data_IF_645318456986
#
_entry.id   IF_645318456986
#
_cell.length_a   1.000
_cell.length_b   1.000
_cell.length_c   1.000
_cell.angle_alpha   90.00
_cell.angle_beta   90.00
_cell.angle_gamma   90.00
#
_symmetry.space_group_name_H-M   'P 1'
#
loop_
_entity.id
_entity.type
_entity.pdbx_description
1 polymer ?
#
# COMPACT_ATOMS: atom_id res chain seq x y z
N UNK A 1 6.78 -0.69 8.88
CA UNK A 1 5.99 -0.48 10.52
C UNK A 1 4.78 -1.90 10.64
N UNK A 2 5.85 -2.88 11.10
CA UNK A 2 5.67 -4.58 11.62
C UNK A 2 4.60 -4.23 12.78
N UNK A 3 3.37 -5.06 12.00
CA UNK A 3 2.24 -5.20 12.67
C UNK A 3 2.65 -6.21 13.83
N UNK A 4 3.77 -6.48 13.84
CA UNK A 4 4.59 -8.12 15.07
C UNK A 4 4.58 -7.94 16.65
N UNK A 5 4.06 -6.33 16.55
CA UNK A 5 4.53 -6.44 18.25
C UNK A 5 2.59 -6.57 19.03
N UNK A 6 1.67 -6.22 18.39
CA UNK A 6 0.61 -6.94 19.11
C UNK A 6 -0.56 -6.46 18.49
N UNK A 7 -1.22 -8.02 17.55
CA UNK A 7 -2.11 -7.72 16.58
C UNK A 7 -3.78 -7.04 17.78
N UNK A 8 -3.66 -5.98 17.54
CA UNK A 8 -4.98 -5.26 18.37
C UNK A 8 -5.44 -4.80 16.93
N UNK A 9 -7.16 -4.47 17.41
CA UNK A 9 -8.11 -3.83 16.58
C UNK A 9 -7.48 -2.58 16.19
N UNK A 10 -7.26 -1.73 17.25
CA UNK A 10 -6.44 -0.12 16.87
C UNK A 10 -5.70 -0.13 16.03
N UNK A 11 -4.31 -1.08 16.12
CA UNK A 11 -3.39 -1.09 15.36
C UNK A 11 -3.60 -1.55 13.41
N UNK A 12 -4.39 -2.40 13.92
CA UNK A 12 -4.41 -2.69 12.03
C UNK A 12 -5.73 -1.75 11.54
N UNK A 13 -6.16 -1.24 11.98
CA UNK A 13 -6.93 -0.14 11.64
C UNK A 13 -5.73 1.06 11.26
N UNK A 14 -5.15 1.40 12.28
CA UNK A 14 -4.39 2.43 12.22
C UNK A 14 -3.26 1.74 10.62
N UNK A 15 -2.78 0.55 10.93
CA UNK A 15 -2.21 0.10 9.62
C UNK A 15 -2.80 0.23 8.25
N UNK A 16 -4.05 0.09 8.52
CA UNK A 16 -5.05 0.12 6.86
C UNK A 16 -4.54 1.65 6.85
N UNK A 17 -5.08 2.54 7.16
CA UNK A 17 -4.89 4.41 7.41
C UNK A 17 -3.70 4.71 6.89
N UNK A 18 -2.87 4.07 7.32
CA UNK A 18 -1.31 4.49 6.98
C UNK A 18 -0.70 3.86 5.68
N UNK A 19 -1.66 2.99 5.08
CA UNK A 19 -1.96 2.49 4.20
C UNK A 19 -2.29 3.39 2.84
N UNK A 20 -3.50 3.76 3.73
CA UNK A 20 -4.59 4.62 2.34
C UNK A 20 -3.37 6.10 2.13
N UNK A 21 -2.59 6.55 3.26
CA UNK A 21 -1.96 8.62 3.14
C UNK A 21 -0.95 7.51 2.62
N UNK A 22 -0.62 6.67 1.91
CA UNK A 22 1.04 5.89 1.74
C UNK A 22 0.47 5.67 -0.04
N UNK A 23 -0.90 5.53 -0.50
CA UNK A 23 -1.45 5.74 -1.66
C UNK A 23 -1.40 4.41 -1.98
N UNK A 24 -1.10 2.93 -0.96
CA UNK A 24 -0.98 1.75 -1.12
C UNK A 24 -2.43 0.45 -0.91
N UNK A 25 -3.47 1.28 -0.32
CA UNK A 25 -4.73 0.11 0.08
C UNK A 25 -5.12 -0.05 -1.28
N UNK A 26 -5.78 -1.69 -1.74
CA UNK A 26 -6.48 -1.70 -2.44
C UNK A 26 -7.56 -2.53 -1.86
N UNK A 27 -8.76 -2.85 -2.46
CA UNK A 27 -10.00 -3.70 -2.41
C UNK A 27 -10.10 -4.64 -3.17
N UNK A 28 -10.59 -5.91 -2.14
CA UNK A 28 -11.12 -6.79 -2.89
C UNK A 28 -12.71 -7.39 -2.81
N UNK A 29 -13.15 -6.93 -3.17
CA UNK A 29 -14.43 -6.94 -3.08
C UNK A 29 -15.72 -8.40 -3.68
N UNK A 30 -16.30 -8.81 -2.83
CA UNK A 30 -17.30 -10.02 -2.97
C UNK A 30 -18.58 -9.44 -2.87
N UNK A 31 -19.80 -10.38 -2.81
CA UNK A 31 -21.20 -9.98 -3.08
C UNK A 31 -21.45 -9.91 -1.77
N UNK A 32 -21.01 -10.38 -0.32
CA UNK A 32 -21.53 -9.38 0.77
C UNK A 32 -21.56 -7.97 1.05
N UNK A 33 -20.49 -7.40 0.31
CA UNK A 33 -20.47 -5.36 0.01
C UNK A 33 -21.73 -5.32 -0.38
N UNK A 34 -21.92 -5.91 -1.96
CA UNK A 34 -23.46 -5.62 -2.50
C UNK A 34 -24.34 -5.77 -2.09
N UNK A 35 -24.60 -7.03 -0.83
CA UNK A 35 -25.39 -7.08 -0.07
C UNK A 35 -25.39 -5.79 1.41
N UNK A 36 -24.04 -5.61 1.83
CA UNK A 36 -24.50 -4.32 2.52
C UNK A 36 -24.94 -2.81 2.12
N UNK A 37 -24.44 -2.79 1.24
CA UNK A 37 -24.79 -1.61 0.54
C UNK A 37 -26.60 -1.55 0.00
N UNK A 38 -27.06 -2.57 -0.04
CA UNK A 38 -28.06 -2.49 -0.76
C UNK A 38 -29.26 -3.26 0.37
N UNK A 39 -28.82 -2.98 1.47
CA UNK A 39 -29.55 -3.51 2.91
C UNK A 39 -30.48 -2.23 3.22
N UNK A 40 -31.74 -2.61 3.32
CA UNK A 40 -32.93 -1.81 3.37
C UNK A 40 -33.61 -2.62 4.44
N UNK A 41 -34.95 -2.03 5.02
CA UNK A 41 -35.75 -2.51 5.94
C UNK A 41 -36.36 -3.58 5.55
N UNK A 42 -36.77 -4.09 4.42
CA UNK A 42 -37.39 -5.31 3.54
C UNK A 42 -36.61 -6.02 3.54
N UNK A 43 -35.10 -6.21 3.87
CA UNK A 43 -34.09 -7.03 3.31
C UNK A 43 -32.91 -6.64 2.35
N UNK A 44 -31.65 -7.50 2.11
CA UNK A 44 -31.21 -7.33 0.74
C UNK A 44 -31.75 -7.63 -0.45
N UNK A 45 -31.31 -6.49 -1.32
CA UNK A 45 -32.06 -6.90 -2.48
C UNK A 45 -31.13 -7.88 -3.44
N UNK A 46 -29.39 -7.28 -3.05
CA UNK A 46 -28.26 -8.66 -3.36
C UNK A 46 -28.86 -10.19 -3.32
N UNK A 47 -28.18 -10.66 -4.37
CA UNK A 47 -28.16 -12.65 -4.01
C UNK A 47 -26.68 -12.63 -3.82
N UNK A 48 -26.25 -13.93 -3.06
CA UNK A 48 -24.99 -14.45 -2.44
C UNK A 48 -24.90 -14.98 -3.93
N UNK A 49 -24.13 -16.17 -4.51
CA UNK A 49 -23.69 -16.73 -5.45
C UNK A 49 -24.74 -17.90 -5.18
N UNK A 50 -25.14 -18.48 -4.24
CA UNK A 50 -25.79 -19.76 -4.21
C UNK A 50 -27.39 -19.67 -4.57
N UNK A 51 -27.80 -18.17 -4.31
CA UNK A 51 -29.21 -17.55 -4.72
C UNK A 51 -29.08 -17.36 -5.58
N UNK A 52 -27.99 -16.81 -6.44
CA UNK A 52 -28.23 -16.33 -7.72
C UNK A 52 -28.46 -17.23 -8.83
N UNK A 53 -27.55 -18.27 -8.91
CA UNK A 53 -27.76 -19.99 -9.32
C UNK A 53 -29.19 -20.22 -9.14
N UNK A 54 -29.94 -20.70 -7.67
CA UNK A 54 -30.64 -21.08 -7.84
C UNK A 54 -32.06 -20.10 -8.56
N UNK A 55 -31.76 -18.63 -8.09
CA UNK A 55 -32.99 -17.87 -9.19
C UNK A 55 -32.91 -18.21 -10.46
N UNK A 56 -31.50 -18.34 -11.07
CA UNK A 56 -30.96 -18.55 -12.71
C UNK A 56 -32.14 -19.69 -13.04
N UNK A 57 -32.30 -20.71 -12.23
CA UNK A 57 -32.46 -22.35 -12.22
C UNK A 57 -33.62 -21.93 -11.99
N UNK A 58 -34.61 -21.40 -11.23
CA UNK A 58 -35.90 -21.10 -11.62
C UNK A 58 -36.09 -20.17 -12.73
N UNK A 59 -35.93 -19.25 -13.23
CA UNK A 59 -35.57 -18.48 -14.52
C UNK A 59 -35.73 -19.37 -15.48
N UNK A 60 -34.72 -20.68 -15.35
CA UNK A 60 -34.57 -21.53 -16.81
C UNK A 60 -35.71 -22.56 -16.68
N UNK A 61 -36.60 -22.75 -15.52
CA UNK A 61 -37.86 -23.84 -15.58
C UNK A 61 -37.21 -25.06 -14.74
N UNK A 62 -36.08 -25.24 -14.53
CA UNK A 62 -35.03 -26.04 -13.99
C UNK A 62 -35.27 -26.07 -12.39
N UNK A 63 -35.83 -27.42 -12.00
CA UNK A 63 -35.78 -27.69 -10.44
C UNK A 63 -34.55 -27.58 -9.72
N UNK A 64 -34.31 -26.63 -9.14
CA UNK A 64 -32.82 -26.32 -8.46
C UNK A 64 -32.80 -27.63 -7.00
N UNK A 65 -34.11 -28.11 -6.53
CA UNK A 65 -33.81 -28.92 -5.42
C UNK A 65 -33.55 -29.90 -5.90
N UNK A 66 -33.64 -30.82 -7.11
CA UNK A 66 -34.09 -32.00 -8.02
C UNK A 66 -32.31 -32.21 -7.38
N UNK A 67 -31.37 -31.38 -7.62
CA UNK A 67 -29.89 -31.24 -8.27
C UNK A 67 -29.10 -32.11 -6.59
N UNK A 68 -28.55 -32.69 -6.69
CA UNK A 68 -27.29 -33.59 -5.65
C UNK A 68 -26.16 -32.56 -5.80
N UNK A 69 -26.70 -31.68 -4.55
CA UNK A 69 -25.50 -30.59 -4.03
C UNK A 69 -24.21 -31.13 -3.48
N UNK A 70 -24.73 -32.52 -2.68
CA UNK A 70 -23.27 -32.69 -1.23
C UNK A 70 -22.02 -33.03 -2.59
N UNK A 71 -20.89 -31.74 -1.98
CA UNK A 71 -19.66 -32.55 -2.36
C UNK A 71 -19.50 -31.75 -3.74
N UNK A 72 -20.44 -31.12 -4.84
CA UNK A 72 -20.04 -30.17 -5.69
C UNK A 72 -19.91 -29.15 -5.92
N UNK A 73 -19.10 -28.02 -6.38
CA UNK A 73 -18.96 -26.72 -6.46
C UNK A 73 -20.39 -25.92 -7.20
N UNK A 74 -20.17 -24.49 -6.80
CA UNK A 74 -21.41 -23.78 -7.40
C UNK A 74 -21.36 -23.74 -9.13
N UNK A 75 -19.81 -23.88 -9.92
CA UNK A 75 -19.64 -24.07 -11.12
C UNK A 75 -20.00 -25.23 -11.69
N UNK A 76 -19.89 -26.25 -11.53
CA UNK A 76 -20.04 -27.47 -11.41
C UNK A 76 -21.93 -27.64 -11.17
N UNK A 77 -22.38 -27.06 -10.13
CA UNK A 77 -24.13 -27.06 -10.29
C UNK A 77 -24.73 -26.30 -11.80
N UNK A 78 -23.92 -25.14 -12.10
CA UNK A 78 -24.47 -24.25 -13.06
C UNK A 78 -24.23 -25.03 -14.06
N UNK A 79 -23.07 -25.53 -15.05
CA UNK A 79 -23.07 -26.48 -15.95
C UNK A 79 -23.81 -27.54 -15.69
N UNK A 80 -24.41 -28.22 -14.54
CA UNK A 80 -25.76 -29.41 -14.75
C UNK A 80 -26.95 -28.76 -14.68
N UNK A 81 -27.20 -27.95 -14.74
CA UNK A 81 -28.46 -26.49 -14.69
C UNK A 81 -28.39 -26.56 -15.96
N UNK A 82 -27.19 -25.99 -16.62
CA UNK A 82 -27.54 -25.70 -18.14
C UNK A 82 -27.71 -26.84 -19.33
N UNK A 83 -26.93 -28.43 -18.56
CA UNK A 83 -27.19 -29.73 -19.51
C UNK A 83 -28.80 -29.68 -19.42
N UNK A 84 -28.95 -29.57 -18.09
CA UNK A 84 -30.63 -30.28 -18.26
C UNK A 84 -31.47 -29.36 -19.40
N UNK A 85 -31.24 -27.85 -19.09
CA UNK A 85 -32.03 -26.76 -19.65
C UNK A 85 -31.76 -27.60 -21.23
N UNK A 86 -30.16 -27.64 -21.49
CA UNK A 86 -30.32 -28.09 -23.22
C UNK A 86 -31.29 -29.17 -23.80
N UNK A 87 -31.08 -29.88 -22.77
CA UNK A 87 -31.90 -31.68 -23.05
C UNK A 87 -33.41 -31.03 -22.76
N UNK A 88 -33.83 -30.00 -21.98
CA UNK A 88 -35.18 -30.10 -21.92
C UNK A 88 -35.79 -28.99 -23.01
N UNK A 89 -34.81 -28.00 -24.11
CA UNK A 89 -35.34 -27.28 -25.07
C UNK A 89 -34.81 -27.81 -26.36
N UNK A 90 -34.04 -28.97 -26.20
CA UNK A 90 -33.61 -29.24 -27.08
C UNK A 90 -32.73 -28.60 -28.37
N UNK A 91 -32.03 -28.03 -27.44
CA UNK A 91 -30.66 -26.84 -27.97
C UNK A 91 -29.25 -27.31 -27.66
N UNK A 92 -28.53 -26.85 -28.35
CA UNK A 92 -26.98 -27.29 -27.86
C UNK A 92 -26.50 -26.58 -26.41
N UNK A 93 -25.23 -27.08 -25.83
CA UNK A 93 -25.01 -26.62 -24.48
C UNK A 93 -24.49 -25.57 -24.52
N UNK A 94 -24.12 -25.13 -25.59
CA UNK A 94 -23.16 -23.41 -25.59
C UNK A 94 -24.58 -22.27 -25.48
N UNK A 95 -25.65 -22.43 -26.67
CA UNK A 95 -27.12 -22.03 -26.07
C UNK A 95 -27.59 -21.81 -25.17
N UNK A 96 -27.82 -23.00 -24.40
CA UNK A 96 -28.34 -23.17 -22.87
C UNK A 96 -26.99 -22.02 -22.09
N UNK A 97 -26.14 -22.00 -22.28
CA UNK A 97 -24.86 -21.23 -21.19
C UNK A 97 -24.77 -20.36 -21.48
N UNK A 98 -25.24 -19.71 -23.01
CA UNK A 98 -25.45 -18.37 -23.20
C UNK A 98 -26.73 -17.75 -22.15
N UNK A 99 -27.65 -18.24 -22.61
CA UNK A 99 -29.28 -18.10 -21.92
C UNK A 99 -28.93 -18.08 -20.69
N UNK A 100 -28.13 -18.94 -19.93
CA UNK A 100 -27.95 -18.71 -18.47
C UNK A 100 -27.23 -17.86 -17.74
N UNK A 101 -26.29 -17.62 -18.76
CA UNK A 101 -25.65 -16.25 -18.14
C UNK A 101 -25.77 -14.66 -18.42
N UNK A 102 -26.79 -15.02 -19.77
CA UNK A 102 -28.01 -13.67 -19.75
C UNK A 102 -28.58 -13.17 -18.96
N UNK A 103 -29.32 -14.38 -17.98
CA UNK A 103 -29.93 -14.69 -16.94
C UNK A 103 -29.45 -13.79 -16.17
N UNK A 104 -28.66 -14.39 -15.53
CA UNK A 104 -27.24 -13.87 -14.88
C UNK A 104 -27.15 -12.46 -14.40
N UNK A 105 -26.68 -11.91 -15.64
CA UNK A 105 -26.78 -10.49 -15.75
C UNK A 105 -28.10 -9.77 -15.81
N UNK A 106 -29.43 -10.29 -15.91
CA UNK A 106 -30.66 -9.60 -15.84
C UNK A 106 -30.79 -9.74 -14.23
N UNK A 107 -30.35 -10.56 -13.68
CA UNK A 107 -30.57 -10.59 -12.25
C UNK A 107 -29.56 -10.18 -10.65
N UNK A 108 -28.82 -9.29 -11.68
CA UNK A 108 -27.56 -8.66 -11.20
C UNK A 108 -27.84 -7.11 -11.30
N UNK A 109 -29.01 -6.85 -11.94
CA UNK A 109 -29.38 -5.11 -12.68
C UNK A 109 -29.48 -4.25 -11.38
N UNK A 110 -28.82 -4.25 -9.65
CA UNK A 110 -28.86 -3.48 -8.80
C UNK A 110 -28.56 -2.21 -8.95
N UNK A 111 -29.09 -1.28 -8.07
CA UNK A 111 -28.31 0.41 -7.96
C UNK A 111 -28.92 0.69 -6.47
N UNK A 112 -27.64 0.85 -6.03
CA UNK A 112 -28.44 1.23 -4.48
C UNK A 112 -29.09 2.81 -4.55
N UNK A 113 -30.30 3.12 -3.88
CA UNK A 113 -30.43 4.39 -3.19
C UNK A 113 -29.45 5.39 -3.16
N UNK A 114 -29.89 6.37 -3.56
CA UNK A 114 -29.81 7.71 -2.67
C UNK A 114 -28.82 7.84 -1.43
N UNK A 115 -29.66 7.42 -0.55
CA UNK A 115 -29.59 7.42 0.95
C UNK A 115 -28.34 6.41 1.09
N UNK A 116 -27.91 5.46 0.57
CA UNK A 116 -26.87 3.92 0.48
C UNK A 116 -26.09 4.67 -0.35
N UNK A 117 -26.38 5.35 -1.56
CA UNK A 117 -25.31 5.61 -2.35
C UNK A 117 -24.40 7.08 -1.75
N UNK A 118 -25.16 8.19 -1.04
CA UNK A 118 -24.02 8.87 -0.02
C UNK A 118 -23.12 8.42 0.72
N UNK A 119 -24.04 7.63 1.47
CA UNK A 119 -22.92 6.88 2.53
C UNK A 119 -21.86 5.80 2.09
N UNK A 120 -22.58 5.45 1.43
CA UNK A 120 -20.81 4.44 0.78
C UNK A 120 -19.94 5.17 -0.32
N UNK A 121 -20.51 5.73 -0.97
CA UNK A 121 -19.44 6.62 -1.74
C UNK A 121 -18.60 7.33 -0.96
N UNK A 122 -19.28 8.48 0.15
CA UNK A 122 -17.95 8.94 1.30
C UNK A 122 -17.08 7.85 1.56
N UNK A 123 -17.36 6.66 1.79
CA UNK A 123 -16.47 5.56 2.71
C UNK A 123 -15.41 5.29 1.56
N UNK A 124 -15.62 5.02 0.48
CA UNK A 124 -14.76 4.67 -0.60
C UNK A 124 -14.32 6.13 -0.97
N UNK A 125 -14.32 7.34 -1.14
CA UNK A 125 -13.65 8.53 -1.57
C UNK A 125 -12.83 8.75 -0.28
N UNK A 126 -12.76 8.80 0.49
CA UNK A 126 -11.69 8.82 1.79
C UNK A 126 -10.62 8.16 1.53
N UNK A 127 -11.16 6.79 1.42
CA UNK A 127 -10.30 5.65 0.55
C UNK A 127 -9.71 5.92 -0.04
N UNK A 128 -9.90 6.26 -1.29
CA UNK A 128 -9.54 6.19 -2.58
C UNK A 128 -8.61 5.30 -2.68
N UNK A 129 -8.40 4.33 -3.20
CA UNK A 129 -8.20 2.92 -3.30
C UNK A 129 -7.26 3.08 -4.45
N UNK A 130 -5.61 2.24 -4.54
CA UNK A 130 -4.99 2.57 -6.01
C UNK A 130 -5.96 1.59 -6.85
N UNK A 131 -6.91 0.45 -6.18
CA UNK A 131 -7.51 -0.72 -7.63
C UNK A 131 -8.71 -1.41 -6.58
N UNK A 132 -9.75 -1.27 -7.24
CA UNK A 132 -10.34 -2.64 -6.75
C UNK A 132 -10.79 -4.15 -7.88
N UNK A 133 -10.15 -4.84 -6.99
CA UNK A 133 -10.81 -6.25 -7.92
C UNK A 133 -12.02 -6.91 -6.98
N UNK A 134 -12.98 -7.45 -7.71
CA UNK A 134 -14.20 -7.99 -7.55
C UNK A 134 -14.85 -8.93 -8.40
N UNK A 135 -15.45 -10.35 -7.86
CA UNK A 135 -15.82 -11.27 -8.25
C UNK A 135 -17.27 -11.36 -8.82
N UNK A 136 -18.09 -9.78 -8.03
CA UNK A 136 -19.17 -9.62 -8.57
C UNK A 136 -19.55 -9.12 -10.01
N UNK A 137 -21.10 -9.56 -10.41
CA UNK A 137 -20.85 -9.19 -11.70
C UNK A 137 -21.72 -7.92 -11.37
N UNK A 138 -22.73 -7.41 -10.72
CA UNK A 138 -23.36 -6.25 -10.66
C UNK A 138 -22.45 -4.68 -11.00
N UNK A 139 -22.56 -4.06 -11.17
CA UNK A 139 -21.97 -2.73 -10.99
C UNK A 139 -22.38 -1.74 -9.80
N UNK A 140 -22.72 -2.04 -8.62
CA UNK A 140 -22.60 -1.85 -7.43
C UNK A 140 -21.72 -0.53 -7.15
N UNK A 141 -20.50 -1.31 -7.40
CA UNK A 141 -18.56 -0.27 -7.08
C UNK A 141 -19.03 0.71 -7.55
N UNK A 142 -19.12 0.93 -9.15
CA UNK A 142 -19.31 1.53 -9.55
C UNK A 142 -19.89 2.60 -9.70
N UNK A 143 -21.57 2.32 -9.35
CA UNK A 143 -22.58 3.40 -9.08
C UNK A 143 -21.90 4.14 -7.52
N UNK A 144 -20.97 3.60 -6.45
CA UNK A 144 -20.50 4.21 -5.65
C UNK A 144 -19.38 4.84 -6.14
N UNK A 145 -18.79 4.61 -7.09
CA UNK A 145 -17.24 5.58 -7.55
C UNK A 145 -17.38 6.28 -8.96
N UNK A 146 -18.92 7.06 -9.00
CA UNK A 146 -19.40 7.59 -10.34
C UNK A 146 -18.30 8.47 -11.08
N UNK A 147 -18.05 8.49 -11.50
CA UNK A 147 -17.48 9.74 -12.43
C UNK A 147 -15.66 9.26 -12.06
N UNK A 148 -15.25 8.73 -11.22
CA UNK A 148 -14.02 8.47 -10.51
C UNK A 148 -13.20 6.67 -11.00
N UNK A 149 -14.04 5.99 -11.48
CA UNK A 149 -13.71 4.28 -11.59
C UNK A 149 -13.65 4.35 -13.26
N UNK A 150 -12.73 2.97 -13.61
CA UNK A 150 -12.85 2.66 -14.60
C UNK A 150 -13.32 0.79 -14.43
N UNK A 151 -14.35 0.33 -15.34
CA UNK A 151 -14.76 -1.06 -15.17
C UNK A 151 -13.73 -1.54 -16.19
N UNK A 152 -13.50 -3.05 -15.52
CA UNK A 152 -12.09 -3.78 -16.37
C UNK A 152 -12.97 -5.19 -16.59
N UNK A 153 -12.63 -5.75 -17.99
CA UNK A 153 -13.57 -6.89 -17.78
C UNK A 153 -12.57 -8.10 -17.53
N UNK A 154 -12.79 -9.57 -17.10
CA UNK A 154 -11.73 -10.36 -17.45
C UNK A 154 -10.93 -10.53 -18.84
N UNK A 155 -11.15 -9.48 -19.71
CA UNK A 155 -10.48 -9.75 -21.25
C UNK A 155 -9.11 -8.43 -21.15
N UNK A 156 -9.46 -7.94 -19.98
CA UNK A 156 -8.76 -6.43 -20.41
C UNK A 156 -7.79 -6.52 -19.53
N UNK A 157 -6.69 -5.79 -19.75
CA UNK A 157 -4.95 -5.69 -18.26
C UNK A 157 -5.65 -5.22 -17.53
N UNK A 158 -5.25 -5.77 -16.51
CA UNK A 158 -4.71 -5.00 -15.02
C UNK A 158 -4.51 -3.72 -14.65
N UNK A 159 -4.48 -2.62 -15.09
CA UNK A 159 -3.97 -1.37 -15.62
C UNK A 159 -3.92 -0.40 -14.34
N UNK A 160 -2.80 0.44 -14.32
CA UNK A 160 -3.55 1.75 -13.29
C UNK A 160 -3.45 2.76 -13.93
N UNK A 161 -4.49 3.16 -14.43
CA UNK A 161 -4.78 4.68 -15.47
C UNK A 161 -4.63 5.81 -14.40
N UNK A 162 -4.14 7.03 -14.70
CA UNK A 162 -3.76 8.21 -13.97
C UNK A 162 -5.38 8.16 -13.72
N UNK A 163 -5.50 9.09 -12.40
CA UNK A 163 -6.59 9.64 -11.28
C UNK A 163 -7.76 8.59 -11.92
N UNK A 164 -8.13 7.69 -11.89
CA UNK A 164 -8.84 7.09 -12.39
C UNK A 164 -8.70 5.23 -11.48
N UNK A 165 -9.91 4.66 -10.65
CA UNK A 165 -9.69 3.83 -9.79
C UNK A 165 -10.41 2.60 -11.07
N UNK A 166 -9.13 1.30 -11.14
CA UNK A 166 -9.59 0.71 -12.00
C UNK A 166 -10.58 -0.21 -11.36
N UNK A 167 -11.66 -0.89 -11.43
CA UNK A 167 -12.70 -1.87 -11.15
C UNK A 167 -12.34 -3.41 -12.08
N UNK A 168 -11.41 -4.38 -11.41
CA UNK A 168 -11.33 -5.52 -12.38
C UNK A 168 -12.51 -5.97 -12.00
N UNK A 169 -12.94 -6.97 -12.77
CA UNK A 169 -14.40 -7.75 -12.32
C UNK A 169 -13.50 -8.86 -13.08
N UNK A 170 -13.14 -9.62 -12.16
CA UNK A 170 -12.40 -11.29 -12.35
C UNK A 170 -12.99 -12.24 -12.71
N UNK A 171 -14.61 -12.14 -12.34
CA UNK A 171 -15.18 -13.29 -12.99
C UNK A 171 -16.69 -12.57 -14.15
N UNK A 172 -16.00 -11.75 -14.54
CA UNK A 172 -16.62 -11.00 -15.63
C UNK A 172 -17.94 -9.67 -15.66
N UNK A 173 -18.34 -9.24 -16.12
CA UNK A 173 -19.38 -7.86 -15.77
C UNK A 173 -20.18 -7.97 -16.45
N UNK A 174 -22.03 -7.25 -15.56
CA UNK A 174 -23.32 -7.88 -15.78
C UNK A 174 -23.60 -7.21 -17.68
N UNK A 175 -22.69 -6.31 -18.03
CA UNK A 175 -23.37 -5.84 -19.47
C UNK A 175 -22.50 -6.48 -20.32
N UNK A 176 -21.77 -7.44 -20.32
CA UNK A 176 -20.97 -8.71 -21.52
C UNK A 176 -21.54 -9.92 -20.84
N UNK A 177 -22.37 -10.11 -21.07
CA UNK A 177 -22.98 -12.19 -20.73
C UNK A 177 -21.94 -12.85 -21.20
N UNK A 178 -20.61 -12.93 -22.28
CA UNK A 178 -20.06 -13.51 -22.48
C UNK A 178 -18.85 -13.70 -21.79
N UNK A 179 -18.61 -12.80 -20.54
CA UNK A 179 -17.55 -12.11 -20.05
C UNK A 179 -17.87 -13.08 -18.85
N UNK A 180 -18.71 -13.33 -18.57
CA UNK A 180 -19.23 -14.51 -17.06
C UNK A 180 -18.51 -15.45 -17.14
N UNK A 181 -18.03 -15.94 -16.04
CA UNK A 181 -17.25 -16.43 -15.67
C UNK A 181 -18.15 -17.58 -14.28
N UNK A 182 -18.70 -18.69 -14.94
CA UNK A 182 -19.78 -19.12 -13.91
C UNK A 182 -19.72 -20.71 -13.90
N UNK A 183 -19.88 -21.55 -15.14
CA UNK A 183 -19.70 -22.77 -15.41
C UNK A 183 -18.52 -22.91 -15.06
N UNK A 184 -18.25 -25.06 -15.20
CA UNK A 184 -16.94 -25.52 -14.65
C UNK A 184 -15.92 -25.03 -15.79
N UNK A 185 -16.80 -24.94 -17.32
CA UNK A 185 -15.84 -24.53 -18.48
C UNK A 185 -14.74 -23.35 -18.38
N UNK A 186 -15.53 -22.28 -18.12
CA UNK A 186 -15.13 -21.13 -17.78
C UNK A 186 -14.40 -21.14 -16.83
N UNK A 187 -14.37 -22.05 -15.74
CA UNK A 187 -13.19 -21.90 -14.50
C UNK A 187 -12.07 -22.72 -14.96
N UNK A 188 -12.05 -23.45 -15.82
CA UNK A 188 -11.14 -24.28 -16.14
C UNK A 188 -10.20 -23.50 -17.56
N UNK A 189 -11.11 -22.38 -17.75
CA UNK A 189 -9.95 -21.59 -18.70
C UNK A 189 -9.37 -20.68 -18.23
N UNK A 190 -9.58 -20.45 -16.67
CA UNK A 190 -9.78 -19.41 -15.68
C UNK A 190 -8.09 -19.99 -14.86
N UNK A 191 -8.13 -21.14 -15.23
CA UNK A 191 -6.75 -22.04 -13.85
C UNK A 191 -5.45 -22.30 -14.71
N UNK A 192 -5.58 -22.30 -16.07
CA UNK A 192 -4.61 -22.24 -16.98
C UNK A 192 -3.29 -21.36 -16.24
N UNK A 193 -2.23 -22.55 -15.89
CA UNK A 193 -1.24 -22.14 -15.01
C UNK A 193 -0.84 -20.67 -15.78
N UNK A 194 0.61 -19.95 -15.46
CA UNK A 194 1.20 -19.32 -15.84
C UNK A 194 0.66 -17.95 -16.75
N UNK A 195 -1.06 -18.01 -16.33
CA UNK A 195 -1.74 -17.28 -17.14
C UNK A 195 -1.44 -15.74 -16.56
N UNK A 196 -1.56 -14.67 -17.50
CA UNK A 196 -0.88 -13.19 -17.21
C UNK A 196 -2.02 -12.91 -15.66
N UNK A 197 -3.20 -12.73 -16.06
CA UNK A 197 -4.33 -12.94 -14.72
C UNK A 197 -3.85 -13.25 -13.66
N UNK A 198 -3.56 -14.55 -13.13
CA UNK A 198 -3.09 -15.17 -12.29
C UNK A 198 -1.98 -14.36 -11.85
N UNK A 199 -0.65 -14.46 -12.46
CA UNK A 199 0.79 -13.71 -12.11
C UNK A 199 0.60 -12.49 -11.91
N UNK A 200 -0.65 -11.53 -12.21
CA UNK A 200 -1.18 -10.29 -12.26
C UNK A 200 -1.40 -9.89 -10.86
N UNK A 201 -2.75 -10.46 -10.49
CA UNK A 201 -3.68 -10.60 -9.02
C UNK A 201 -2.57 -11.27 -7.71
N UNK A 202 -1.93 -11.80 -8.42
CA UNK A 202 -0.72 -12.40 -7.16
C UNK A 202 0.13 -11.18 -7.04
N UNK A 203 0.57 -10.54 -7.86
CA UNK A 203 1.63 -9.71 -7.89
C UNK A 203 0.92 -8.27 -7.41
N UNK A 204 -0.13 -7.93 -8.23
CA UNK A 204 -0.85 -6.68 -7.37
C UNK A 204 -1.29 -7.00 -5.43
N UNK A 205 -1.65 -8.00 -5.45
CA UNK A 205 -1.66 -8.69 -3.83
C UNK A 205 -0.70 -8.19 -3.23
N UNK A 206 0.18 -8.51 -3.54
CA UNK A 206 1.62 -8.63 -2.86
C UNK A 206 2.31 -7.17 -2.43
N UNK A 207 1.74 -6.59 -3.72
CA UNK A 207 2.76 -4.82 -3.71
C UNK A 207 1.90 -3.90 -3.27
N UNK A 208 0.83 -4.63 -2.33
CA UNK A 208 -0.36 -3.53 -1.57
C UNK A 208 -0.90 -3.99 -0.58
N UNK A 209 -1.69 -3.20 0.67
CA UNK A 209 -2.63 -3.83 1.22
C UNK A 209 -3.73 -4.07 0.65
N UNK A 210 -4.09 -5.09 0.81
CA UNK A 210 -5.63 -5.77 0.44
C UNK A 210 -6.22 -5.54 1.78
N UNK A 211 -7.35 -5.08 1.80
CA UNK A 211 -8.75 -4.87 2.14
C UNK A 211 -9.67 -5.82 1.44
N UNK A 212 -10.27 -6.74 2.38
CA UNK A 212 -10.95 -8.04 1.54
C UNK A 212 -12.61 -7.06 2.61
N UNK A 213 -13.26 -7.42 1.63
CA UNK A 213 -14.89 -6.48 2.07
C UNK A 213 -15.62 -7.91 1.54
N UNK A 214 -16.49 -7.90 2.13
CA UNK A 214 -17.83 -9.03 1.95
C UNK A 214 -17.63 -10.48 0.77
N UNK A 215 -16.71 -10.95 1.06
CA UNK A 215 -16.06 -11.94 0.39
C UNK A 215 -15.20 -13.42 1.16
N UNK A 216 -16.11 -14.01 1.06
CA UNK A 216 -15.96 -15.31 1.67
C UNK A 216 -14.39 -16.45 1.32
N UNK A 217 -13.47 -16.11 0.87
CA UNK A 217 -12.32 -16.82 0.79
C UNK A 217 -12.96 -18.46 -0.20
N UNK A 218 -13.67 -18.61 -0.51
CA UNK A 218 -14.15 -20.03 -1.06
C UNK A 218 -13.56 -20.17 -2.53
N UNK A 219 -13.36 -19.27 -3.08
CA UNK A 219 -13.01 -19.44 -4.51
C UNK A 219 -11.62 -20.13 -4.33
N UNK A 220 -11.37 -21.08 -5.08
CA UNK A 220 -9.74 -22.01 -5.34
C UNK A 220 -8.83 -20.86 -6.41
N UNK A 221 -9.23 -20.11 -7.06
CA UNK A 221 -8.24 -18.89 -7.52
C UNK A 221 -8.00 -17.32 -7.10
N UNK A 222 -8.49 -17.03 -6.12
CA UNK A 222 -8.31 -16.03 -5.50
C UNK A 222 -7.18 -16.65 -3.91
N UNK A 223 -7.67 -17.89 -3.61
CA UNK A 223 -7.12 -18.64 -2.37
C UNK A 223 -5.62 -18.69 -3.19
N UNK A 224 -5.28 -19.69 -4.48
CA UNK A 224 -4.09 -19.74 -5.18
C UNK A 224 -3.18 -17.95 -5.35
N UNK A 225 -4.18 -17.17 -5.40
CA UNK A 225 -3.27 -16.45 -5.48
C UNK A 225 -2.66 -15.36 -4.50
N UNK A 226 -3.36 -15.69 -3.29
CA UNK A 226 -3.01 -15.80 -2.17
C UNK A 226 -2.14 -16.06 -1.23
N UNK A 227 -1.68 -17.68 -1.20
CA UNK A 227 -1.11 -18.57 -1.63
C UNK A 227 0.38 -17.90 -2.10
N UNK A 228 0.45 -17.59 -3.62
CA UNK A 228 1.54 -17.65 -4.15
C UNK A 228 1.78 -16.08 -4.17
N UNK A 229 1.12 -15.36 -3.36
CA UNK A 229 1.63 -13.87 -2.92
C UNK A 229 2.36 -14.23 -1.32
N UNK A 230 2.01 -14.94 -0.85
CA UNK A 230 2.87 -15.43 0.41
C UNK A 230 3.92 -16.22 -0.19
N UNK A 231 4.31 -16.89 -0.83
CA UNK A 231 5.55 -17.51 -1.06
C UNK A 231 6.58 -16.60 -1.87
N UNK A 232 6.06 -15.44 -2.30
CA UNK A 232 7.33 -14.54 -2.71
C UNK A 232 8.43 -13.63 -1.82
N UNK A 233 9.30 -13.98 -1.79
CA UNK A 233 10.15 -13.54 -0.75
C UNK A 233 9.97 -11.92 -0.19
N UNK A 234 10.37 -11.58 1.40
CA UNK A 234 10.08 -10.42 2.19
C UNK A 234 10.89 -9.88 2.01
N UNK A 235 11.36 -8.63 1.12
CA UNK A 235 12.72 -8.16 0.86
C UNK A 235 12.35 -6.67 1.34
N UNK A 236 10.82 -6.10 2.06
CA UNK A 236 11.49 -4.90 2.59
C UNK A 236 9.98 -4.51 3.18
N UNK A 237 10.14 -4.31 4.38
CA UNK A 237 9.33 -3.52 5.12
C UNK A 237 8.86 -2.43 5.03
N UNK A 238 9.19 -1.35 3.75
CA UNK A 238 9.47 -0.08 3.34
C UNK A 238 7.90 0.94 3.47
N UNK A 239 7.58 0.01 2.90
CA UNK A 239 5.72 0.29 2.80
C UNK A 239 4.72 -0.44 3.15
N UNK A 240 3.69 0.00 3.85
CA UNK A 240 2.56 -0.96 4.49
C UNK A 240 1.85 -2.09 3.57
N UNK A 241 1.87 -3.31 3.46
CA UNK A 241 1.62 -4.23 2.63
C UNK A 241 0.82 -5.46 3.35
N UNK A 242 0.25 -6.05 3.30
CA UNK A 242 -0.35 -7.28 4.31
C UNK A 242 -2.27 -7.44 3.55
N UNK A 243 -2.44 -8.75 4.10
CA UNK A 243 -3.97 -9.06 4.04
C UNK A 243 -4.85 -8.40 5.24
N UNK A 244 -5.82 -8.22 5.03
CA UNK A 244 -6.49 -7.88 6.09
C UNK A 244 -7.99 -8.23 5.48
N UNK A 245 -8.59 -8.72 6.03
CA UNK A 245 -10.23 -9.72 5.45
C UNK A 245 -11.60 -8.93 6.81
N UNK A 246 -12.37 -8.16 6.53
CA UNK A 246 -13.51 -8.47 7.34
C UNK A 246 -14.25 -9.00 7.42
N UNK A 247 -14.99 -9.72 8.05
CA UNK A 247 -15.75 -10.95 8.33
C UNK A 247 -16.90 -10.70 9.11
N UNK A 248 -17.87 -10.95 8.30
CA UNK A 248 -19.59 -11.16 9.19
C UNK A 248 -19.51 -11.81 10.24
N UNK A 249 -19.90 -11.36 11.73
CA UNK A 249 -19.89 -12.54 12.77
C UNK A 249 -21.16 -12.05 13.34
N UNK A 250 -21.92 -12.84 13.79
CA UNK A 250 -22.94 -12.66 15.11
C UNK A 250 -22.74 -12.73 16.36
N UNK A 251 -21.52 -12.98 16.95
CA UNK A 251 -20.68 -12.48 18.00
C UNK A 251 -18.99 -12.29 17.49
N UNK A 252 -18.79 -10.90 17.07
CA UNK A 252 -17.57 -10.69 16.70
C UNK A 252 -16.66 -10.82 17.96
N UNK A 253 -15.64 -11.23 17.26
CA UNK A 253 -14.15 -10.47 18.30
C UNK A 253 -13.85 -9.91 18.52
N UNK A 254 -13.55 -9.27 19.59
CA UNK A 254 -12.76 -7.58 19.93
C UNK A 254 -11.24 -7.50 19.34
N UNK A 255 -10.53 -8.65 18.92
CA UNK A 255 -9.35 -8.68 18.31
C UNK A 255 -9.39 -8.88 17.58
N UNK A 256 -8.50 -8.47 16.36
CA UNK A 256 -8.25 -9.27 15.16
C UNK A 256 -7.40 -10.34 15.79
N UNK A 257 -7.23 -11.37 14.61
CA UNK A 257 -6.26 -12.82 14.04
C UNK A 257 -5.73 -13.14 12.94
N UNK A 258 -5.02 -14.00 12.91
CA UNK A 258 -4.74 -14.56 11.58
C UNK A 258 -5.26 -15.85 11.41
N UNK A 259 -5.59 -16.19 10.69
CA UNK A 259 -6.33 -17.45 9.89
C UNK A 259 -4.79 -18.02 9.46
N UNK A 260 -5.21 -19.60 8.99
CA UNK A 260 -4.19 -20.62 8.58
C UNK A 260 -3.53 -19.70 7.21
N UNK A 261 -4.36 -19.18 6.72
CA UNK A 261 -3.41 -18.44 5.11
C UNK A 261 -2.43 -17.03 5.71
N UNK A 262 -2.19 -16.85 6.94
CA UNK A 262 -1.60 -15.62 7.62
C UNK A 262 -2.53 -14.43 6.90
N UNK A 263 -3.65 -14.25 6.82
CA UNK A 263 -4.49 -13.29 6.66
C UNK A 263 -5.00 -12.57 8.25
N UNK A 264 -4.95 -11.36 8.09
CA UNK A 264 -5.52 -10.82 9.39
C UNK A 264 -6.67 -10.47 9.42
N UNK A 265 -7.80 -11.40 10.35
CA UNK A 265 -9.21 -11.44 10.66
C UNK A 265 -9.49 -10.11 11.21
N UNK A 266 -10.76 -9.31 10.96
CA UNK A 266 -10.95 -8.21 12.07
C UNK A 266 -12.53 -8.99 11.66
N UNK A 267 -13.08 -9.29 12.96
CA UNK A 267 -14.73 -9.68 12.96
C UNK A 267 -15.65 -8.65 13.12
N UNK A 268 -16.94 -8.51 12.28
CA UNK A 268 -17.74 -7.07 12.34
C UNK A 268 -18.71 -8.03 12.65
N UNK A 269 -19.82 -6.96 13.18
CA UNK A 269 -21.42 -7.49 13.01
C UNK A 269 -22.04 -7.06 11.58
N UNK A 270 -21.84 -6.00 11.00
CA UNK A 270 -21.91 -5.59 9.84
C UNK A 270 -20.85 -4.58 9.01
N UNK A 271 -20.27 -5.10 7.80
CA UNK A 271 -19.84 -3.98 7.03
C UNK A 271 -19.53 -3.30 6.99
N UNK A 272 -20.60 -2.14 7.43
CA UNK A 272 -20.93 -0.60 7.49
C UNK A 272 -20.45 -0.07 8.70
N UNK A 273 -20.85 -1.17 9.84
CA UNK A 273 -20.20 -0.57 11.12
C UNK A 273 -18.41 -0.87 10.77
N UNK A 274 -18.20 -1.33 10.39
CA UNK A 274 -16.29 -1.47 10.33
C UNK A 274 -16.24 0.07 9.56
N UNK A 275 -16.76 -0.04 8.16
CA UNK A 275 -16.45 1.14 7.32
C UNK A 275 -16.34 2.42 8.49
N UNK A 276 -17.44 2.91 9.23
CA UNK A 276 -17.68 3.70 9.71
C UNK A 276 -16.86 4.02 10.63
N UNK A 277 -16.19 2.90 11.53
CA UNK A 277 -15.07 2.94 12.34
C UNK A 277 -13.57 3.26 11.68
N UNK A 278 -13.40 2.44 11.02
CA UNK A 278 -12.39 2.77 9.92
C UNK A 278 -12.49 3.94 9.09
N UNK A 279 -12.97 4.56 8.88
CA UNK A 279 -13.56 6.03 8.20
C UNK A 279 -12.94 7.36 8.90
N UNK A 280 -13.60 7.29 10.46
CA UNK A 280 -13.15 8.29 11.41
C UNK A 280 -11.97 8.29 11.31
N UNK A 281 -11.36 7.30 12.36
CA UNK A 281 -9.65 7.13 12.50
C UNK A 281 -8.94 7.17 10.67
N UNK A 282 -9.13 7.33 9.47
CA UNK A 282 -8.74 7.25 8.49
C UNK A 282 -8.97 8.96 8.13
N UNK A 283 -9.57 9.64 8.58
CA UNK A 283 -9.76 10.97 8.73
C UNK A 283 -9.07 11.75 9.32
N UNK A 284 -9.12 11.62 10.96
CA UNK A 284 -8.72 12.11 11.72
C UNK A 284 -7.06 11.77 11.43
N UNK A 285 -6.77 10.53 10.82
CA UNK A 285 -4.94 10.37 10.64
C UNK A 285 -4.44 11.35 9.31
N UNK A 286 -5.70 11.41 8.32
CA UNK A 286 -5.38 12.17 6.66
C UNK A 286 -5.30 13.85 7.77
N UNK A 287 -6.34 14.15 8.49
CA UNK A 287 -6.07 15.84 8.80
C UNK A 287 -4.41 15.73 9.74
N UNK A 288 -4.32 15.02 10.45
CA UNK A 288 -3.19 14.90 11.24
C UNK A 288 -1.91 14.97 10.33
N UNK A 289 -1.77 14.36 9.20
CA UNK A 289 -0.65 14.25 8.36
C UNK A 289 -0.68 15.25 7.33
N UNK A 290 -2.12 15.67 6.96
CA UNK A 290 -1.79 17.55 6.01
C UNK A 290 -1.82 18.41 6.83
N UNK A 291 -1.38 17.87 8.23
CA UNK A 291 -0.98 19.16 9.11
C UNK A 291 0.51 19.14 8.70
N UNK A 292 0.98 17.70 9.21
CA UNK A 292 2.39 17.51 8.92
C UNK A 292 2.96 18.25 7.45
N UNK A 293 2.32 17.97 6.70
CA UNK A 293 2.94 18.32 5.27
C UNK A 293 2.68 19.66 5.10
N UNK A 294 1.71 20.19 5.27
CA UNK A 294 1.89 21.96 5.64
C UNK A 294 2.75 22.61 6.35
N UNK A 295 3.53 21.56 7.15
CA UNK A 295 4.56 22.16 7.81
C UNK A 295 5.63 22.20 6.96
N UNK A 296 5.67 21.10 6.46
CA UNK A 296 7.07 20.79 5.36
C UNK A 296 7.01 21.47 4.36
N UNK A 297 5.68 22.21 3.72
CA UNK A 297 5.48 23.17 2.57
C UNK A 297 5.96 24.45 3.06
N UNK A 298 5.54 24.90 3.53
CA UNK A 298 6.29 26.02 4.77
C UNK A 298 7.54 25.98 4.77
N UNK A 299 7.88 25.23 5.51
CA UNK A 299 9.69 24.48 5.38
C UNK A 299 10.30 24.72 4.55
N UNK A 300 9.99 24.22 3.06
CA UNK A 300 10.58 24.07 1.88
C UNK A 300 10.73 25.37 0.77
N UNK A 301 9.38 25.84 1.59
CA UNK A 301 9.73 27.60 0.80
C UNK A 301 10.78 28.54 1.64
N UNK A 302 10.71 28.22 2.62
CA UNK A 302 11.95 28.97 3.40
C UNK A 302 13.27 28.57 3.66
N UNK A 303 12.99 27.19 2.67
CA UNK A 303 14.64 26.16 3.22
C UNK A 303 15.60 27.13 1.71
N UNK A 304 14.66 27.52 0.77
CA UNK A 304 14.93 28.25 -0.70
C UNK A 304 16.11 29.37 -0.24
N UNK A 305 16.03 30.36 1.07
CA UNK A 305 16.20 31.59 1.06
C UNK A 305 17.69 31.66 2.11
N UNK A 306 18.36 32.62 1.43
CA UNK A 306 19.84 32.50 2.11
C UNK A 306 19.84 33.02 3.31
N UNK A 307 18.57 33.32 4.02
CA UNK A 307 18.73 33.49 5.59
C UNK A 307 18.80 32.12 6.54
N UNK A 308 17.54 31.39 5.79
CA UNK A 308 17.83 29.75 6.28
C UNK A 308 18.82 29.48 6.03
N UNK A 309 19.50 29.13 5.12
CA UNK A 309 20.78 28.56 4.70
C UNK A 309 21.80 28.99 5.82
N UNK A 310 21.89 30.39 6.00
CA UNK A 310 22.91 30.85 6.84
C UNK A 310 22.90 30.58 8.54
N UNK A 311 21.64 30.38 9.05
CA UNK A 311 20.98 30.46 10.04
C UNK A 311 21.19 28.48 10.62
N UNK A 312 20.50 27.81 9.77
CA UNK A 312 21.09 26.57 9.61
C UNK A 312 22.65 26.37 9.57
N UNK A 313 23.66 26.93 8.60
CA UNK A 313 24.68 26.43 9.13
C UNK A 313 24.83 27.32 10.53
N UNK A 314 24.87 28.70 11.06
CA UNK A 314 25.27 28.97 12.08
C UNK A 314 24.74 28.78 13.92
N UNK A 315 23.40 28.77 13.50
CA UNK A 315 22.53 28.18 14.98
C UNK A 315 22.04 26.67 15.11
N UNK A 316 22.59 26.36 16.06
CA UNK A 316 22.56 25.18 16.29
C UNK A 316 21.41 24.08 16.57
N UNK A 317 20.33 25.08 17.44
CA UNK A 317 19.11 24.65 17.39
C UNK A 317 18.14 24.69 16.83
N UNK A 318 18.48 25.83 15.86
CA UNK A 318 17.47 26.06 14.81
C UNK A 318 18.08 25.00 14.13
N UNK A 319 19.23 24.32 13.36
CA UNK A 319 19.54 23.17 13.15
C UNK A 319 18.62 22.02 13.56
N UNK A 320 18.97 21.65 14.45
CA UNK A 320 18.21 20.67 15.56
C UNK A 320 16.70 20.45 15.28
N UNK A 321 15.95 22.00 15.15
CA UNK A 321 14.85 21.67 14.90
C UNK A 321 14.30 21.52 13.98
N UNK A 322 14.78 21.67 12.30
CA UNK A 322 14.78 21.32 11.42
C UNK A 322 14.66 19.18 10.96
N UNK A 323 16.38 19.25 11.62
CA UNK A 323 16.66 17.69 11.63
C UNK A 323 15.19 16.93 12.54
N UNK A 324 14.78 17.48 13.17
CA UNK A 324 13.84 16.74 14.35
C UNK A 324 12.43 16.66 13.46
N UNK A 325 11.99 17.91 12.57
CA UNK A 325 11.12 17.48 11.85
C UNK A 325 11.13 16.64 10.80
N UNK A 326 12.09 16.67 10.05
CA UNK A 326 12.92 15.83 9.21
C UNK A 326 12.97 14.54 9.64
N UNK A 327 13.34 14.33 10.73
CA UNK A 327 13.60 12.52 11.69
C UNK A 327 12.04 11.84 11.56
N UNK A 328 10.34 13.01 11.38
CA UNK A 328 9.64 12.05 11.90
C UNK A 328 8.79 12.08 10.72
N UNK A 329 9.35 12.38 9.25
CA UNK A 329 8.79 12.09 8.06
C UNK A 329 9.66 10.97 7.43
N UNK A 330 8.87 10.44 6.54
CA UNK A 330 8.99 9.31 5.45
C UNK A 330 9.53 9.80 4.28
N UNK A 331 10.48 8.71 3.20
CA UNK A 331 11.30 8.98 2.50
C UNK A 331 11.12 10.06 1.64
N UNK A 332 10.19 10.09 0.94
CA UNK A 332 9.53 11.00 -0.30
C UNK A 332 9.87 12.48 0.03
N UNK A 333 10.09 13.19 1.07
CA UNK A 333 10.07 14.25 1.18
C UNK A 333 11.77 15.06 1.15
N UNK A 334 12.28 14.03 1.39
CA UNK A 334 13.82 14.47 1.39
C UNK A 334 14.60 14.94 0.58
N UNK A 335 14.16 14.69 -0.96
CA UNK A 335 15.00 15.24 -2.13
C UNK A 335 15.18 16.80 -2.42
N UNK A 336 13.87 17.63 -1.68
CA UNK A 336 14.21 19.06 -1.27
C UNK A 336 15.43 19.39 -0.16
N UNK A 337 15.43 18.49 0.83
CA UNK A 337 16.49 19.16 1.96
C UNK A 337 17.75 18.53 1.50
N UNK A 338 18.01 17.48 0.52
CA UNK A 338 19.32 16.90 -0.19
C UNK A 338 19.94 18.18 -0.60
N UNK A 339 18.71 18.81 -1.71
CA UNK A 339 19.17 20.53 -2.20
C UNK A 339 19.64 21.70 -1.38
N UNK A 340 18.33 21.84 -0.24
CA UNK A 340 19.11 22.52 0.82
C UNK A 340 20.48 22.55 1.44
N UNK A 341 20.50 21.00 1.91
CA UNK A 341 21.91 20.72 2.59
C UNK A 341 23.06 20.62 1.25
N UNK A 342 23.10 20.91 0.33
CA UNK A 342 23.55 20.98 -0.81
C UNK A 342 24.06 22.37 -0.73
N UNK A 343 23.31 23.27 -0.81
CA UNK A 343 23.74 24.62 -0.67
C UNK A 343 24.38 25.23 0.56
N UNK A 344 23.81 24.45 1.78
CA UNK A 344 24.53 24.82 3.27
C UNK A 344 25.71 24.35 2.89
N UNK A 345 26.07 22.89 2.45
CA UNK A 345 27.59 22.77 2.09
C UNK A 345 28.48 23.45 1.94
N UNK A 346 27.80 24.09 -0.09
CA UNK A 346 28.48 24.95 -1.14
C UNK A 346 29.37 25.50 -0.23
N UNK A 347 28.00 26.51 0.45
CA UNK A 347 28.54 27.89 1.26
C UNK A 347 29.53 27.69 2.17
N UNK A 348 29.43 26.46 3.08
CA UNK A 348 31.02 26.30 4.38
C UNK A 348 32.12 26.01 3.22
N UNK A 349 32.01 25.91 1.91
CA UNK A 349 33.12 25.19 1.30
C UNK A 349 33.75 27.08 0.85
N UNK A 350 32.54 28.06 0.69
CA UNK A 350 32.63 29.31 -0.09
C UNK A 350 33.46 30.19 1.09
N UNK A 351 32.97 30.09 2.43
CA UNK A 351 33.34 30.37 3.76
C UNK A 351 34.64 30.08 3.96
N UNK A 352 35.28 28.96 3.23
CA UNK A 352 36.61 28.36 3.45
C UNK A 352 37.77 28.84 2.47
N UNK A 353 37.03 29.57 1.44
CA UNK A 353 38.33 30.01 0.28
C UNK A 353 39.13 31.17 0.77
N UNK A 354 38.55 31.88 1.49
CA UNK A 354 39.73 33.12 2.31
C UNK A 354 40.82 32.66 3.01
N UNK A 355 42.29 32.84 2.68
CA UNK A 355 43.10 32.30 3.50
C UNK A 355 42.78 32.74 4.59
N UNK A 356 43.65 31.41 5.71
CA UNK A 356 43.04 31.66 6.92
C UNK A 356 41.71 31.09 7.83
N UNK A 357 40.71 31.01 6.85
CA UNK A 357 38.97 30.81 6.95
C UNK A 357 38.96 29.29 7.36
N UNK A 358 39.59 28.63 8.32
CA UNK A 358 38.93 27.34 8.64
C UNK A 358 38.02 27.19 9.32
N UNK A 359 37.00 28.02 10.13
CA UNK A 359 36.23 27.90 10.14
C UNK A 359 34.88 27.17 9.28
N UNK A 360 34.81 27.22 8.18
CA UNK A 360 33.61 26.93 7.04
C UNK A 360 34.36 25.61 7.26
N UNK A 361 35.31 24.56 7.55
CA UNK A 361 35.33 23.18 7.79
C UNK A 361 34.45 22.44 8.66
N UNK A 362 34.74 23.65 9.86
CA UNK A 362 34.06 23.17 11.45
C UNK A 362 32.70 23.08 10.91
N UNK A 363 32.47 24.16 10.62
CA UNK A 363 30.89 24.06 10.21
C UNK A 363 30.13 23.27 9.40
N UNK A 364 30.88 22.62 8.11
CA UNK A 364 30.74 21.64 7.20
C UNK A 364 30.81 20.32 7.95
N UNK A 365 31.69 20.25 9.08
CA UNK A 365 31.71 18.75 9.60
C UNK A 365 30.83 18.77 10.89
N UNK A 366 30.43 20.15 11.11
CA UNK A 366 29.25 20.22 12.61
C UNK A 366 27.96 19.48 11.74
N UNK A 367 27.86 20.24 10.53
CA UNK A 367 26.36 20.18 9.44
C UNK A 367 26.00 18.30 9.51
N UNK A 368 27.43 17.86 9.13
CA UNK A 368 27.26 16.74 8.77
C UNK A 368 27.35 15.67 9.55
N UNK A 369 28.24 15.83 10.91
CA UNK A 369 27.91 15.03 12.21
C UNK A 369 26.63 15.18 12.99
N UNK A 370 26.10 16.06 12.95
CA UNK A 370 24.73 16.29 13.25
C UNK A 370 23.77 15.70 12.66
N UNK A 371 23.77 15.48 11.18
CA UNK A 371 22.68 15.12 10.35
C UNK A 371 22.63 13.18 10.92
N UNK A 372 24.21 12.65 10.88
CA UNK A 372 24.33 11.41 11.35
C UNK A 372 23.74 10.94 12.35
N UNK A 373 23.71 11.82 13.41
CA UNK A 373 23.50 11.81 14.70
C UNK A 373 22.26 11.43 14.94
N UNK A 374 21.28 12.97 14.06
CA UNK A 374 19.78 12.70 14.88
C UNK A 374 19.09 12.47 14.21
N UNK A 375 19.20 11.46 12.89
CA UNK A 375 18.69 10.62 12.10
C UNK A 375 18.91 9.04 11.64
N UNK A 376 18.02 8.47 12.47
CA UNK A 376 17.85 6.98 12.87
C UNK A 376 18.42 6.28 10.72
N UNK A 377 19.45 5.17 11.01
CA UNK A 377 19.98 5.33 9.51
C UNK A 377 18.74 4.53 8.57
N UNK A 378 17.73 3.54 9.39
CA UNK A 378 16.94 2.96 8.85
C UNK A 378 16.10 3.51 8.43
N UNK A 379 15.98 4.84 8.14
CA UNK A 379 14.97 5.95 7.90
C UNK A 379 15.40 7.02 7.01
N UNK A 380 17.03 6.62 6.97
CA UNK A 380 17.96 8.13 5.78
C UNK A 380 17.71 7.24 4.71
N UNK A 381 17.22 8.27 3.79
CA UNK A 381 17.26 7.89 2.22
C UNK A 381 18.65 7.43 2.01
N UNK A 382 18.85 6.44 0.63
CA UNK A 382 20.20 6.74 -0.07
C UNK A 382 20.80 7.23 0.02
N UNK A 383 20.14 8.18 -1.48
CA UNK A 383 20.68 9.18 -1.69
C UNK A 383 21.12 10.77 -0.69
N UNK A 384 20.41 10.86 0.48
CA UNK A 384 21.09 11.24 1.65
C UNK A 384 22.44 10.64 2.44
N UNK A 385 22.21 9.58 2.57
CA UNK A 385 23.32 8.86 3.27
C UNK A 385 24.52 9.01 2.18
N UNK A 386 24.54 8.66 1.21
CA UNK A 386 25.41 9.08 -0.30
C UNK A 386 26.17 10.11 -0.30
N UNK A 387 24.89 11.38 -0.25
CA UNK A 387 25.68 12.86 0.02
C UNK A 387 26.66 13.17 1.27
N UNK A 388 26.15 12.99 2.37
CA UNK A 388 26.54 12.53 3.53
C UNK A 388 27.60 12.38 3.70
N UNK A 389 28.22 11.21 3.16
CA UNK A 389 29.05 9.95 2.69
C UNK A 389 30.40 10.96 2.33
N UNK A 390 29.97 11.50 0.81
CA UNK A 390 30.39 11.98 -0.06
C UNK A 390 31.32 13.25 0.46
N UNK A 391 30.50 14.10 1.32
CA UNK A 391 30.67 15.46 1.85
C UNK A 391 31.67 15.29 3.09
N UNK A 392 31.66 14.19 4.12
CA UNK A 392 32.55 14.06 5.07
C UNK A 392 33.50 13.27 4.63
N UNK A 393 33.44 12.62 3.72
CA UNK A 393 35.07 12.26 2.96
C UNK A 393 35.76 13.85 2.53
N UNK A 394 34.96 14.17 1.90
CA UNK A 394 35.78 15.77 1.56
C UNK A 394 36.53 16.59 2.85
N UNK A 395 35.48 16.66 3.54
CA UNK A 395 35.81 17.70 4.50
C UNK A 395 36.73 16.81 5.66
N UNK A 396 37.19 15.96 6.14
CA UNK A 396 38.08 14.81 7.00
C UNK A 396 39.51 15.21 6.21
N UNK A 397 39.44 15.86 4.89
CA UNK A 397 41.03 16.34 4.30
C UNK A 397 41.49 16.99 4.94
N UNK A 398 40.36 17.85 5.43
CA UNK A 398 41.18 19.07 6.50
C UNK A 398 40.69 19.22 7.63
N UNK A 399 40.27 17.73 8.87
CA UNK A 399 40.58 18.32 9.74
C UNK A 399 41.64 17.41 10.48
N UNK A 400 42.13 18.62 11.39
CA UNK A 400 43.61 18.08 12.50
C UNK A 400 43.86 19.38 12.90
N UNK A 401 45.25 19.30 13.29
CA UNK A 401 46.03 19.80 13.72
C UNK A 401 47.31 20.92 13.25
N UNK A 402 47.81 19.71 12.35
CA UNK A 402 48.45 20.10 11.49
C UNK A 402 48.32 21.90 10.19
N UNK A 403 49.48 22.45 10.03
CA UNK A 403 49.36 23.40 9.36
C UNK A 403 48.51 22.95 7.96
N UNK A 404 47.71 24.03 7.70
CA UNK A 404 46.59 24.48 6.65
C UNK A 404 45.42 23.15 6.70
N UNK A 405 45.50 22.62 8.24
CA UNK A 405 43.70 21.65 8.55
C UNK A 405 43.19 22.95 9.40
N UNK A 406 41.73 22.29 9.75
CA UNK A 406 41.10 22.75 10.86
C UNK A 406 41.13 22.59 12.30
N UNK A 407 41.72 22.92 13.43
CA UNK A 407 41.62 23.19 14.64
C UNK A 407 40.83 23.10 15.45
N UNK A 408 39.59 23.48 14.80
CA UNK A 408 38.13 23.73 15.54
C UNK A 408 37.73 22.26 14.96
N UNK A 409 37.69 22.19 13.67
CA UNK A 409 37.03 20.68 13.29
C UNK A 409 37.34 19.49 14.04
N UNK A 410 38.94 20.03 14.04
CA UNK A 410 39.39 18.47 15.08
C UNK A 410 38.34 18.04 16.09
N UNK A 411 38.75 19.69 17.08
CA UNK A 411 37.64 19.24 18.68
C UNK A 411 36.48 19.19 18.47
N UNK A 412 35.44 19.40 17.07
CA UNK A 412 34.42 18.66 16.71
C UNK A 412 34.21 17.52 16.80
N UNK A 413 35.12 16.67 15.82
CA UNK A 413 35.63 15.38 15.49
C UNK A 413 35.67 14.56 16.90
N UNK A 414 36.38 15.26 17.83
CA UNK A 414 36.63 14.35 19.02
C UNK A 414 35.67 14.54 19.91
N UNK A 415 34.67 15.66 19.71
CA UNK A 415 33.68 15.94 20.90
C UNK A 415 32.55 14.76 20.49
N UNK A 416 32.09 14.51 19.08
CA UNK A 416 30.99 13.55 18.55
C UNK A 416 31.12 12.99 17.90
N UNK A 417 32.41 12.52 18.40
CA UNK A 417 32.77 10.94 17.21
C UNK A 417 32.13 9.92 18.10
N UNK A 418 32.16 9.93 19.45
CA UNK A 418 31.44 8.76 19.97
C UNK A 418 30.06 8.44 19.94
N UNK A 419 29.26 9.43 19.51
CA UNK A 419 27.55 9.93 19.54
C UNK A 419 27.16 9.15 17.82
N UNK A 420 28.08 8.80 16.99
CA UNK A 420 28.21 8.33 16.20
C UNK A 420 27.20 7.08 16.02
N UNK A 421 26.07 6.40 15.54
CA UNK A 421 25.62 4.91 15.04
C UNK A 421 26.36 4.23 14.69
N UNK A 422 26.56 3.21 15.59
CA UNK A 422 27.24 2.00 15.28
C UNK A 422 27.36 1.28 13.29
N UNK A 423 26.12 1.33 13.17
CA UNK A 423 25.14 1.08 11.72
C UNK A 423 25.77 1.69 11.05
N UNK A 424 25.66 3.25 11.03
CA UNK A 424 26.19 4.47 10.10
C UNK A 424 27.90 3.66 9.56
N UNK A 425 28.81 4.00 10.86
CA UNK A 425 30.32 3.33 10.71
C UNK A 425 30.27 2.02 10.12
N UNK A 426 29.44 1.15 10.33
CA UNK A 426 29.63 -0.11 9.36
C UNK A 426 29.37 0.09 8.10
N UNK A 427 28.03 1.00 7.89
CA UNK A 427 27.90 1.08 6.32
C UNK A 427 28.96 1.83 5.82
N UNK A 428 29.16 3.31 5.85
CA UNK A 428 30.83 3.68 5.73
C UNK A 428 31.75 2.91 5.64
N UNK A 429 32.38 1.92 6.03
CA UNK A 429 33.05 1.00 6.28
C UNK A 429 32.79 0.11 5.12
N UNK A 430 31.73 -0.82 4.99
CA UNK A 430 31.32 -1.24 3.61
C UNK A 430 32.06 -0.08 2.22
N UNK A 431 31.69 1.06 1.97
CA UNK A 431 31.77 1.76 1.11
C UNK A 431 33.29 2.18 0.67
N UNK A 432 34.08 1.55 1.46
CA UNK A 432 35.69 1.52 1.70
C UNK A 432 36.72 0.20 0.80
N UNK A 433 35.39 -0.72 0.36
CA UNK A 433 35.90 -1.99 -0.13
C UNK A 433 36.70 -1.45 -1.61
N UNK A 434 36.11 -0.20 -1.99
CA UNK A 434 37.01 0.15 -3.18
C UNK A 434 38.27 0.90 -2.72
N UNK A 435 39.72 0.71 -3.20
CA UNK A 435 40.77 1.30 -2.43
C UNK A 435 40.82 2.54 -2.70
N UNK A 436 39.92 3.06 -4.00
CA UNK A 436 40.14 4.54 -4.56
C UNK A 436 38.99 5.43 -3.94
N UNK A 437 38.04 4.62 -3.39
CA UNK A 437 37.43 5.92 -3.12
C UNK A 437 36.81 6.17 -1.49
N UNK A 438 36.54 7.52 -1.08
CA UNK A 438 36.77 7.86 0.15
C UNK A 438 37.84 7.61 1.25
N UNK A 439 39.05 8.18 0.32
CA UNK A 439 40.50 7.61 1.05
C UNK A 439 40.58 8.32 2.62
N UNK A 440 39.80 9.72 2.58
CA UNK A 440 39.46 10.25 4.29
C UNK A 440 38.30 9.66 5.21
N UNK A 441 38.14 8.73 5.42
CA UNK A 441 37.18 8.16 6.16
C UNK A 441 37.18 7.22 7.44
N UNK A 442 38.60 7.06 6.92
CA UNK A 442 39.37 6.70 7.92
C UNK A 442 39.55 6.44 9.33
N UNK A 443 39.52 8.04 10.09
CA UNK A 443 38.65 8.13 11.46
C UNK A 443 37.24 7.67 12.21
N UNK A 444 36.59 7.74 10.92
CA UNK A 444 35.14 7.07 11.40
C UNK A 444 35.71 5.61 11.58
N UNK A 445 35.89 4.78 10.54
CA UNK A 445 36.36 3.47 10.62
C UNK A 445 36.99 3.06 11.75
N UNK A 446 38.06 3.56 11.85
CA UNK A 446 38.91 3.21 13.20
C UNK A 446 38.23 2.92 14.48
N UNK A 447 37.45 4.22 14.66
CA UNK A 447 36.74 4.29 16.02
C UNK A 447 36.35 2.42 15.88
N UNK A 448 35.54 1.94 15.48
CA UNK A 448 35.28 0.25 15.87
C UNK A 448 36.36 -0.51 15.99
N UNK A 449 37.31 -0.19 15.59
CA UNK A 449 38.38 -2.01 15.81
C UNK A 449 38.39 -2.85 14.64
N UNK A 450 38.16 -2.24 13.91
CA UNK A 450 37.70 -3.34 12.32
C UNK A 450 38.61 -3.02 11.86
N UNK A 451 40.12 -2.53 12.01
CA UNK A 451 41.29 -2.60 11.07
C UNK A 451 42.35 -3.37 12.68
#
# INVERSE_FOLDING_TARGET
MELESELTRENVINFLSSSVIYGNLGLFIGAGFSKAVLHDESGAAALSWGELIEATSKELGIDYTSINKVGISYPEISTIICDQYAIKEGIEYEEAKSKFKSIVCGLTTWYPNKEQREEFSEYLEVMDPKWVITTNYDLVIESLLTGRCLSLSPEDYITSPKNVIPVYHLHGIRHNPESIIITQEDYVKLFRPNEYRQIKLALTIKESTTLILGYGLGDVNVLSAVDWSNNIYEYSNIYPHDIVQVVRSANPNAEPYRDKNNIIIIETSEIKDFLAEFNQVLVENIHFNLGRLAKIEELNGELTTEEYITKFISDQKFRFSILKILADFEIHMISQFIDFLSRCIDKTWENSKPFGAFEGYNQNLTILLDIIINIEFKKMPPALFEFVAYSLDRVFYYVGSESGKSHSAARTWNGKRNLIPQEIVLELHKQKQFPTLRVNLNPIIERIGLV
#
